data_IF_504257719143
#
_entry.id   IF_504257719143
#
_cell.length_a   1.000
_cell.length_b   1.000
_cell.length_c   1.000
_cell.angle_alpha   90.00
_cell.angle_beta   90.00
_cell.angle_gamma   90.00
#
_symmetry.space_group_name_H-M   'P 1'
#
loop_
_entity.id
_entity.type
_entity.pdbx_description
1 polymer ?
#
# COMPACT_ATOMS: atom_id res chain seq x y z
N UNK A 1 -4.86 15.70 9.17
CA UNK A 1 -3.40 16.60 9.74
C UNK A 1 -3.36 16.16 10.88
N UNK A 2 -4.22 15.87 12.48
CA UNK A 2 -4.19 15.05 13.27
C UNK A 2 -2.97 13.81 13.57
N UNK A 3 -3.76 13.16 13.19
CA UNK A 3 -3.10 11.70 12.81
C UNK A 3 -1.34 11.83 12.48
N UNK A 4 -1.10 12.71 11.32
CA UNK A 4 0.07 12.94 10.65
C UNK A 4 1.02 13.85 11.64
N UNK A 5 0.52 15.03 12.56
CA UNK A 5 1.81 15.49 13.40
C UNK A 5 1.74 14.19 14.78
N UNK A 6 0.63 13.48 15.70
CA UNK A 6 0.79 11.99 16.01
C UNK A 6 1.66 11.46 15.49
N UNK A 7 2.34 10.83 13.90
CA UNK A 7 2.67 10.23 13.57
C UNK A 7 4.32 10.95 13.98
N UNK A 8 4.24 12.01 13.37
CA UNK A 8 5.56 13.47 13.15
C UNK A 8 6.23 13.23 14.87
N UNK A 9 5.95 13.26 15.58
CA UNK A 9 6.11 13.43 17.09
C UNK A 9 6.46 12.29 17.56
N UNK A 10 6.56 10.78 17.05
CA UNK A 10 6.70 9.94 17.65
C UNK A 10 8.18 9.08 17.82
N UNK A 11 8.71 9.31 18.84
CA UNK A 11 10.09 9.43 19.20
C UNK A 11 10.68 7.91 18.07
N UNK A 12 10.04 6.90 18.20
CA UNK A 12 10.09 6.11 17.59
C UNK A 12 8.98 5.36 17.08
N UNK A 13 9.27 5.17 15.79
CA UNK A 13 7.85 4.48 14.86
C UNK A 13 8.16 2.86 14.40
N UNK A 14 7.04 2.27 14.50
CA UNK A 14 7.28 0.84 14.48
C UNK A 14 6.43 0.41 13.07
N UNK A 15 6.08 -0.86 12.32
CA UNK A 15 5.23 -1.36 10.94
C UNK A 15 4.35 -0.95 10.86
N UNK A 16 3.49 -1.04 12.38
CA UNK A 16 2.05 -0.61 12.45
C UNK A 16 1.94 0.88 12.41
N UNK A 17 2.37 1.36 13.02
CA UNK A 17 2.37 3.01 12.98
C UNK A 17 2.56 3.89 11.48
N UNK A 18 3.58 3.12 10.93
CA UNK A 18 3.59 3.69 9.62
C UNK A 18 2.21 2.58 8.86
N UNK A 19 1.96 1.89 8.62
CA UNK A 19 0.75 1.10 7.96
C UNK A 19 -0.78 1.58 8.51
N UNK A 20 -0.64 2.09 9.62
CA UNK A 20 -1.63 3.04 10.33
C UNK A 20 -1.92 3.99 9.24
N UNK A 21 -1.15 4.80 9.35
CA UNK A 21 -1.01 6.24 8.47
C UNK A 21 -1.21 6.03 6.64
N UNK A 22 -0.58 4.88 6.49
CA UNK A 22 -0.61 4.73 4.73
C UNK A 22 -2.03 4.07 4.45
N UNK A 23 -2.65 3.53 5.32
CA UNK A 23 -4.09 2.93 5.18
C UNK A 23 -5.16 4.76 5.10
N UNK A 24 -4.86 5.25 6.19
CA UNK A 24 -5.02 6.44 6.32
C UNK A 24 -5.01 7.39 5.18
N UNK A 25 -4.11 7.40 4.65
CA UNK A 25 -4.09 8.20 3.40
C UNK A 25 -4.65 7.80 2.42
N UNK A 26 -4.59 6.34 2.42
CA UNK A 26 -5.24 5.74 0.94
C UNK A 26 -6.95 5.74 1.29
N UNK A 27 -7.41 5.56 2.06
CA UNK A 27 -9.10 5.97 2.41
C UNK A 27 -9.47 7.18 2.36
N UNK A 28 -8.83 8.01 2.37
CA UNK A 28 -8.90 9.22 2.49
C UNK A 28 -8.91 10.12 1.03
N UNK A 29 -8.33 9.18 -0.15
CA UNK A 29 -7.92 9.54 -1.32
C UNK A 29 -6.71 9.87 -1.30
N UNK A 30 -5.87 10.19 -0.93
CA UNK A 30 -4.20 11.17 -0.95
C UNK A 30 -3.43 10.33 -1.19
N UNK A 31 -3.47 9.69 -1.84
CA UNK A 31 -2.60 8.49 -2.70
C UNK A 31 -1.36 8.49 -2.94
N UNK A 32 -0.72 9.83 -3.21
CA UNK A 32 0.89 10.74 -3.60
C UNK A 32 0.86 11.01 -1.84
N UNK A 33 -0.01 11.12 -0.61
CA UNK A 33 0.95 11.64 0.21
C UNK A 33 1.02 10.01 1.05
N UNK A 34 0.20 8.66 0.48
CA UNK A 34 0.59 7.54 1.01
C UNK A 34 1.62 7.26 0.20
N UNK A 35 2.05 7.22 -0.77
CA UNK A 35 3.10 7.49 -1.99
C UNK A 35 4.73 7.96 -1.08
N UNK A 36 4.76 9.07 -0.88
CA UNK A 36 5.40 10.03 -0.71
C UNK A 36 5.80 9.12 1.04
N UNK A 37 4.82 8.63 1.70
CA UNK A 37 4.92 8.25 3.56
C UNK A 37 5.75 6.82 2.73
N UNK A 38 5.35 5.81 2.10
CA UNK A 38 5.90 4.74 1.64
C UNK A 38 7.07 4.80 1.34
N UNK A 39 7.66 5.61 0.58
CA UNK A 39 9.16 5.68 0.02
C UNK A 39 10.37 6.58 1.00
N UNK A 40 9.52 7.08 2.06
CA UNK A 40 10.15 7.76 3.24
C UNK A 40 10.23 6.52 4.34
N UNK A 41 9.57 5.70 4.13
CA UNK A 41 9.85 4.30 5.13
C UNK A 41 11.29 3.69 5.06
N UNK A 42 12.12 3.71 6.08
CA UNK A 42 13.46 2.95 6.50
C UNK A 42 13.50 1.50 5.72
N UNK A 43 12.07 0.63 6.50
CA UNK A 43 12.07 -0.93 5.93
C UNK A 43 10.86 -0.88 5.69
N UNK A 44 10.49 -1.19 4.60
CA UNK A 44 9.16 -1.92 4.00
C UNK A 44 9.00 -3.26 4.68
N UNK A 45 7.68 -3.65 5.47
CA UNK A 45 7.64 -5.04 5.28
C UNK A 45 6.14 -5.26 4.10
N UNK A 46 5.62 -6.59 4.39
CA UNK A 46 5.03 -7.15 3.27
C UNK A 46 3.28 -6.50 3.30
N UNK A 47 2.93 -5.91 4.86
CA UNK A 47 1.86 -5.16 4.78
C UNK A 47 1.88 -4.15 4.33
N UNK A 48 2.92 -3.18 4.48
CA UNK A 48 3.06 -2.03 3.97
C UNK A 48 3.20 -2.02 2.07
N UNK A 49 3.52 -2.89 1.61
CA UNK A 49 3.52 -3.03 0.32
C UNK A 49 2.19 -3.16 -0.11
N UNK A 50 1.46 -4.50 0.96
CA UNK A 50 0.04 -4.70 0.13
C UNK A 50 -0.95 -3.86 0.54
N UNK A 51 -0.49 -2.51 1.65
CA UNK A 51 -1.86 -1.33 1.66
C UNK A 51 -1.50 -0.82 0.42
N UNK A 52 -0.16 0.01 0.12
CA UNK A 52 -0.04 0.52 -1.07
C UNK A 52 -0.06 -0.37 -2.43
N UNK A 53 -0.25 -1.41 -2.78
CA UNK A 53 -0.54 -1.57 -4.10
C UNK A 53 -2.21 -1.84 -4.02
N UNK A 54 -2.89 -2.52 -2.93
CA UNK A 54 -4.31 -2.88 -3.12
C UNK A 54 -4.61 -1.55 -2.98
N UNK A 55 -4.49 -0.72 -1.97
CA UNK A 55 -5.40 1.18 -2.70
C UNK A 55 -5.17 1.43 -3.67
N UNK A 56 -3.68 1.66 -4.33
CA UNK A 56 -4.00 1.97 -6.02
C UNK A 56 -4.64 1.13 -6.71
N UNK A 57 -5.03 -0.18 -6.29
CA UNK A 57 -5.52 -1.17 -7.02
C UNK A 57 -7.09 -0.49 -6.95
N UNK A 58 -7.78 -0.42 -5.60
CA UNK A 58 -9.10 -0.19 -5.63
C UNK A 58 -9.47 1.15 -5.72
N UNK A 59 -8.20 2.15 -6.27
CA UNK A 59 -8.58 3.41 -6.98
C UNK A 59 -8.29 3.46 -8.62
N UNK A 60 -8.85 2.32 -9.01
CA UNK A 60 -8.68 2.13 -10.63
C UNK A 60 -7.15 2.70 -11.02
N UNK A 61 -5.89 3.10 -10.66
CA UNK A 61 -5.15 3.13 -10.76
C UNK A 61 -4.03 1.50 -11.07
N UNK A 62 -4.44 0.87 -11.93
CA UNK A 62 -4.15 -0.41 -11.68
C UNK A 62 -2.01 -0.51 -12.42
N UNK A 63 -2.10 0.65 -13.46
CA UNK A 63 -0.52 0.83 -14.12
C UNK A 63 0.10 1.20 -12.38
N UNK A 64 -0.02 1.64 -11.90
CA UNK A 64 0.74 2.18 -10.33
C UNK A 64 0.76 1.04 -9.52
N UNK A 65 -0.33 0.72 -9.16
CA UNK A 65 -0.82 -1.05 -9.01
C UNK A 65 0.25 -2.04 -8.97
N UNK A 66 0.51 -2.26 -10.51
CA UNK A 66 1.43 -3.27 -11.00
C UNK A 66 3.10 -2.79 -10.81
N UNK A 67 3.20 -1.94 -10.99
CA UNK A 67 4.65 -1.18 -10.62
C UNK A 67 5.42 -1.45 -9.38
N UNK A 68 4.20 -0.97 -8.34
CA UNK A 68 4.68 -1.48 -6.80
C UNK A 68 4.46 -2.68 -6.91
N UNK A 69 3.77 -3.67 -7.06
CA UNK A 69 3.94 -5.23 -6.54
C UNK A 69 5.05 -5.48 -7.81
N UNK A 70 5.60 -4.93 -8.64
CA UNK A 70 7.58 -5.28 -9.02
C UNK A 70 8.10 -5.40 -8.67
N UNK A 71 8.06 -4.15 -7.92
CA UNK A 71 9.03 -3.95 -6.97
C UNK A 71 9.28 -4.25 -5.81
N UNK A 72 8.32 -5.30 -5.65
CA UNK A 72 8.30 -5.77 -4.11
C UNK A 72 9.80 -7.20 -3.87
N UNK A 73 10.56 -6.83 -3.07
CA UNK A 73 11.58 -7.50 -3.22
C UNK A 73 11.14 -8.69 -2.58
N UNK A 74 10.20 -9.43 -2.14
CA UNK A 74 9.72 -10.82 -1.57
C UNK A 74 8.39 -11.13 -2.21
N UNK A 75 8.01 -11.76 -2.98
CA UNK A 75 7.22 -12.38 -3.40
C UNK A 75 6.29 -12.92 -2.19
N UNK A 76 5.62 -12.70 -1.40
CA UNK A 76 5.06 -13.28 -0.64
C UNK A 76 4.08 -13.92 -1.03
N UNK A 77 3.82 -15.94 -1.01
CA UNK A 77 2.91 -15.98 -2.15
C UNK A 77 0.97 -15.88 -1.65
N UNK A 78 1.61 -15.88 -0.32
CA UNK A 78 0.24 -15.23 0.24
C UNK A 78 -0.56 -13.75 -0.40
N UNK A 79 0.50 -12.38 -0.02
CA UNK A 79 0.09 -11.46 -0.80
C UNK A 79 0.07 -11.16 -2.10
N UNK A 80 0.58 -12.21 -2.77
CA UNK A 80 -0.06 -12.20 -4.53
C UNK A 80 -1.05 -13.12 -4.36
N UNK A 81 -1.65 -13.88 -3.35
CA UNK A 81 -2.87 -14.66 -3.71
C UNK A 81 -3.87 -13.87 -2.60
N UNK A 82 -3.61 -12.89 -2.11
CA UNK A 82 -5.03 -11.72 -1.99
C UNK A 82 -4.74 -10.52 -2.80
N UNK A 83 -3.71 -10.26 -3.16
CA UNK A 83 -3.77 -9.34 -4.31
C UNK A 83 -4.31 -10.14 -5.89
N UNK A 84 -4.15 -11.54 -6.01
CA UNK A 84 -5.15 -11.71 -7.49
C UNK A 84 -6.77 -11.91 -7.07
N UNK A 85 -6.98 -12.14 -5.46
CA UNK A 85 -8.29 -12.60 -5.32
C UNK A 85 -8.86 -10.96 -5.30
N UNK A 86 -8.38 -9.80 -4.36
CA UNK A 86 -9.32 -8.62 -4.56
C UNK A 86 -8.81 -8.11 -6.40
N UNK A 87 -7.79 -8.46 -7.29
CA UNK A 87 -8.02 -8.19 -8.66
C UNK A 87 -9.33 -8.56 -9.46
N UNK A 88 -9.54 -9.71 -8.88
CA UNK A 88 -10.31 -10.79 -9.38
C UNK A 88 -11.93 -10.74 -9.23
N UNK A 89 -12.13 -9.91 -8.02
CA UNK A 89 -13.55 -9.71 -7.37
C UNK A 89 -13.97 -8.47 -7.89
N UNK A 90 -12.71 -7.45 -7.96
CA UNK A 90 -13.17 -6.53 -8.74
C UNK A 90 -12.92 -5.94 -9.91
N UNK A 91 -13.39 -6.88 -10.85
CA UNK A 91 -14.05 -6.78 -12.66
C UNK A 91 -12.96 -6.65 -13.27
N UNK A 92 -11.86 -6.58 -13.07
CA UNK A 92 -10.54 -6.35 -13.84
C UNK A 92 -10.02 -7.51 -14.18
N UNK A 93 -11.00 -8.95 -14.55
CA UNK A 93 -10.46 -10.29 -14.94
C UNK A 93 -9.51 -10.39 -16.16
N UNK A 94 -9.24 -9.54 -17.34
CA UNK A 94 -8.68 -9.57 -18.17
C UNK A 94 -7.29 -9.23 -18.83
N UNK A 95 -6.67 -8.83 -17.58
CA UNK A 95 -4.93 -8.55 -17.17
C UNK A 95 -4.37 -9.16 -16.79
N UNK A 96 -4.41 -10.74 -16.27
CA UNK A 96 -3.63 -11.61 -15.59
C UNK A 96 -2.97 -12.80 -15.87
N UNK A 97 -2.51 -12.72 -17.59
CA UNK A 97 -1.97 -13.29 -18.08
C UNK A 97 -0.68 -13.16 -18.59
#
# INVERSE_FOLDING_TARGET
>A
EIARNVFDEMPERNYFSWNTMLEGYMNSGEKMNSLNLFDTMPEKDGYSWYVVVSGFAKAGELSVARRLFDAMPEIDIKTLNSLLYEYSQNGYAEEAL
#
